data_IF_357445761798
#
_entry.id   IF_357445761798
#
_cell.length_a   1.000
_cell.length_b   1.000
_cell.length_c   1.000
_cell.angle_alpha   90.00
_cell.angle_beta   90.00
_cell.angle_gamma   90.00
#
_symmetry.space_group_name_H-M   'P 1'
#
loop_
_entity.id
_entity.type
_entity.pdbx_description
1 polymer ?
#
# COMPACT_ATOMS: atom_id res chain seq x y z
N UNK A 1 -67.58 -31.98 21.60
CA UNK A 1 -66.19 -31.66 20.82
C UNK A 1 -65.92 -33.24 20.89
N UNK A 2 -65.53 -34.04 19.74
CA UNK A 2 -65.34 -35.57 20.35
C UNK A 2 -64.06 -36.13 20.80
N UNK A 3 -63.87 -36.30 21.81
CA UNK A 3 -63.18 -36.59 23.42
C UNK A 3 -62.85 -38.10 22.74
N UNK A 4 -63.51 -38.92 22.26
CA UNK A 4 -63.13 -39.98 21.94
C UNK A 4 -62.14 -40.41 21.00
N UNK A 5 -61.95 -39.99 19.98
CA UNK A 5 -60.78 -40.03 18.73
C UNK A 5 -58.97 -39.95 19.85
N UNK A 6 -59.13 -38.74 20.59
CA UNK A 6 -58.02 -38.85 21.31
C UNK A 6 -57.63 -40.07 22.41
N UNK A 7 -58.26 -40.47 23.12
CA UNK A 7 -57.90 -41.55 23.86
C UNK A 7 -57.62 -42.78 23.18
N UNK A 8 -58.60 -43.53 21.73
CA UNK A 8 -58.49 -44.41 21.47
C UNK A 8 -56.81 -44.65 20.69
N UNK A 9 -56.53 -43.53 19.65
CA UNK A 9 -54.87 -43.27 19.61
C UNK A 9 -53.74 -42.50 20.28
N UNK A 10 -54.26 -42.15 21.89
CA UNK A 10 -53.16 -41.90 22.71
C UNK A 10 -52.02 -42.26 22.75
N UNK A 11 -52.13 -43.99 22.51
CA UNK A 11 -50.60 -44.69 22.37
C UNK A 11 -49.80 -44.47 21.21
N UNK A 12 -50.75 -44.37 19.89
CA UNK A 12 -50.17 -44.11 18.57
C UNK A 12 -49.02 -42.60 18.80
N UNK A 13 -49.95 -41.44 19.39
CA UNK A 13 -49.24 -40.12 19.39
C UNK A 13 -48.08 -40.37 20.31
N UNK A 14 -48.05 -41.11 21.68
CA UNK A 14 -47.15 -41.50 22.38
C UNK A 14 -45.82 -41.96 21.97
N UNK A 15 -45.99 -42.64 20.86
CA UNK A 15 -44.67 -43.64 20.23
C UNK A 15 -44.49 -42.46 19.64
N UNK A 16 -45.17 -41.61 18.61
CA UNK A 16 -44.63 -40.45 17.73
C UNK A 16 -44.20 -39.50 18.55
N UNK A 17 -44.22 -39.14 19.33
CA UNK A 17 -43.86 -37.66 20.09
C UNK A 17 -42.37 -38.84 21.14
N UNK A 18 -42.54 -39.61 21.53
CA UNK A 18 -41.17 -40.45 21.85
C UNK A 18 -40.07 -40.80 20.80
N UNK A 19 -40.42 -40.92 19.84
CA UNK A 19 -39.50 -41.35 18.44
C UNK A 19 -39.06 -39.87 17.68
N UNK A 20 -40.25 -38.79 17.85
CA UNK A 20 -39.71 -37.18 17.53
C UNK A 20 -38.49 -36.79 18.40
N UNK A 21 -39.01 -37.21 19.90
CA UNK A 21 -37.79 -36.38 20.92
C UNK A 21 -36.58 -37.30 20.66
N UNK A 22 -36.57 -38.94 20.33
CA UNK A 22 -35.79 -39.49 20.45
C UNK A 22 -34.76 -39.20 18.99
N UNK A 23 -35.25 -38.83 18.16
CA UNK A 23 -34.53 -38.49 17.08
C UNK A 23 -33.99 -37.15 17.00
N UNK A 24 -34.86 -35.81 18.07
CA UNK A 24 -34.50 -34.83 18.33
C UNK A 24 -33.19 -34.86 19.27
N UNK A 25 -32.83 -35.73 20.14
CA UNK A 25 -32.07 -36.06 20.74
C UNK A 25 -31.14 -36.51 20.29
N UNK A 26 -30.92 -37.57 19.84
CA UNK A 26 -29.81 -38.03 18.90
C UNK A 26 -28.67 -36.88 17.60
N UNK A 27 -29.94 -36.45 17.10
CA UNK A 27 -29.43 -35.15 16.28
C UNK A 27 -28.89 -34.00 17.15
N UNK A 28 -29.23 -33.76 18.31
CA UNK A 28 -28.67 -32.73 18.85
C UNK A 28 -27.27 -33.60 19.47
N UNK A 29 -27.02 -34.51 19.96
CA UNK A 29 -26.21 -35.43 20.27
C UNK A 29 -24.86 -35.16 19.05
N UNK A 30 -25.53 -35.83 18.07
CA UNK A 30 -24.32 -35.82 16.76
C UNK A 30 -23.86 -34.41 16.87
N UNK A 31 -24.48 -33.05 16.67
CA UNK A 31 -24.37 -32.11 16.32
C UNK A 31 -22.86 -31.49 17.33
N UNK A 32 -23.60 -31.56 18.66
CA UNK A 32 -22.78 -31.58 19.95
C UNK A 32 -21.59 -32.52 19.81
N UNK A 33 -21.09 -33.52 19.32
CA UNK A 33 -20.07 -34.56 19.15
C UNK A 33 -19.22 -34.29 17.94
N UNK A 34 -20.10 -33.96 16.91
CA UNK A 34 -18.91 -33.34 15.69
C UNK A 34 -18.56 -31.79 15.98
N UNK A 35 -19.51 -30.87 16.84
CA UNK A 35 -18.58 -29.58 17.03
C UNK A 35 -17.67 -30.10 18.10
N UNK A 36 -17.54 -31.22 19.13
CA UNK A 36 -16.52 -31.55 19.83
C UNK A 36 -15.16 -32.28 19.79
N UNK A 37 -15.51 -33.18 18.15
CA UNK A 37 -14.48 -33.77 17.65
C UNK A 37 -13.85 -33.15 16.75
N UNK A 38 -14.16 -32.07 15.73
CA UNK A 38 -13.64 -31.02 15.10
C UNK A 38 -13.88 -29.96 15.02
N UNK A 39 -13.19 -29.55 16.77
CA UNK A 39 -12.97 -28.25 17.67
C UNK A 39 -11.84 -27.94 16.99
N UNK A 40 -10.87 -28.52 16.93
CA UNK A 40 -9.65 -27.64 15.78
C UNK A 40 -9.52 -27.36 14.05
N UNK A 41 -10.56 -28.05 13.84
CA UNK A 41 -10.80 -27.28 12.56
C UNK A 41 -11.72 -26.18 12.44
N UNK A 42 -12.54 -25.98 13.37
CA UNK A 42 -13.34 -24.87 13.35
C UNK A 42 -12.94 -23.86 13.95
N UNK A 43 -11.64 -23.80 15.10
CA UNK A 43 -10.61 -22.90 14.96
C UNK A 43 -9.92 -22.37 14.44
N UNK A 44 -9.21 -23.19 13.65
CA UNK A 44 -8.26 -22.95 12.81
C UNK A 44 -9.20 -22.07 11.46
N UNK A 45 -10.35 -22.53 11.06
CA UNK A 45 -11.57 -22.02 10.04
C UNK A 45 -11.60 -20.04 11.09
N UNK A 46 -11.65 -20.01 12.14
CA UNK A 46 -11.97 -19.08 12.49
C UNK A 46 -11.01 -18.12 12.52
N UNK A 47 -9.71 -18.19 12.85
CA UNK A 47 -8.65 -18.17 12.93
C UNK A 47 -8.36 -17.54 11.05
N UNK A 48 -8.60 -18.40 10.47
CA UNK A 48 -8.17 -18.17 9.17
C UNK A 48 -9.09 -16.55 8.54
N UNK A 49 -10.22 -16.94 8.98
CA UNK A 49 -11.16 -15.95 8.22
C UNK A 49 -10.73 -14.56 9.05
N UNK A 50 -10.23 -14.61 10.36
CA UNK A 50 -9.83 -13.61 11.29
C UNK A 50 -8.81 -12.83 10.57
N UNK A 51 -7.71 -13.34 10.21
CA UNK A 51 -6.66 -13.11 9.26
C UNK A 51 -6.99 -12.81 7.83
N UNK A 52 -7.77 -13.33 7.28
CA UNK A 52 -8.06 -12.93 6.02
C UNK A 52 -8.63 -11.75 5.81
N UNK A 53 -9.68 -11.47 6.95
CA UNK A 53 -10.42 -10.11 6.81
C UNK A 53 -9.27 -8.59 7.37
N UNK A 54 -8.40 -9.25 7.92
CA UNK A 54 -7.88 -8.47 8.95
C UNK A 54 -6.60 -7.78 7.70
N UNK A 55 -6.17 -8.89 6.91
CA UNK A 55 -5.03 -8.97 5.85
C UNK A 55 -5.58 -8.06 4.31
N UNK A 56 -6.89 -8.04 3.83
CA UNK A 56 -7.63 -7.75 2.96
C UNK A 56 -7.73 -6.03 3.48
N UNK A 57 -8.20 -6.07 4.84
CA UNK A 57 -8.24 -4.80 5.75
C UNK A 57 -7.14 -3.91 5.52
N UNK A 58 -5.73 -4.44 6.37
CA UNK A 58 -4.65 -3.83 6.28
C UNK A 58 -4.27 -3.52 4.89
N UNK A 59 -4.46 -4.16 3.58
CA UNK A 59 -3.69 -4.36 2.40
C UNK A 59 -4.80 -3.11 1.79
N UNK A 60 -6.33 -2.62 1.58
CA UNK A 60 -6.64 -1.66 1.66
C UNK A 60 -6.17 -0.53 2.14
N UNK A 61 -6.02 -0.63 3.49
CA UNK A 61 -5.54 0.46 4.53
C UNK A 61 -4.19 1.45 3.68
N UNK A 62 -3.25 0.25 3.45
CA UNK A 62 -2.00 0.83 2.96
C UNK A 62 -2.01 0.89 1.73
N UNK A 63 -2.64 0.07 0.74
CA UNK A 63 -3.16 0.63 -0.64
C UNK A 63 -3.25 1.93 -1.32
N UNK A 64 -3.86 2.87 -0.13
CA UNK A 64 -4.18 4.38 -0.73
C UNK A 64 -2.66 4.74 -1.01
N UNK A 65 -2.38 5.12 -2.11
CA UNK A 65 -1.33 5.73 -2.55
C UNK A 65 -1.25 7.25 -1.68
N UNK A 66 -0.42 7.55 -0.67
CA UNK A 66 -0.58 8.94 -0.64
C UNK A 66 0.40 9.75 -1.54
N UNK A 67 0.20 9.80 -2.62
CA UNK A 67 1.05 10.44 -3.60
C UNK A 67 -0.15 11.05 -4.62
N UNK A 68 -0.85 12.76 -3.49
CA UNK A 68 -1.82 13.32 -4.92
C UNK A 68 -0.29 14.17 -5.57
N UNK A 69 0.35 13.65 -6.64
CA UNK A 69 0.82 14.00 -7.58
C UNK A 69 -0.64 15.03 -8.09
N UNK A 70 -0.30 16.54 -7.45
CA UNK A 70 -1.42 17.32 -8.02
C UNK A 70 -0.35 17.79 -9.45
N UNK A 71 -1.19 16.88 -10.43
CA UNK A 71 -0.30 17.71 -11.79
C UNK A 71 -1.24 19.13 -11.96
N UNK A 72 -0.83 19.69 -11.44
CA UNK A 72 -1.10 20.99 -11.77
C UNK A 72 -0.68 21.23 -13.48
N UNK A 73 -1.20 20.67 -13.98
CA UNK A 73 -1.32 21.70 -15.32
C UNK A 73 -1.72 22.61 -15.30
N UNK A 74 -0.07 23.55 -15.14
CA UNK A 74 -0.31 24.60 -15.56
C UNK A 74 0.26 24.72 -16.74
N UNK A 75 -0.55 25.39 -17.61
CA UNK A 75 -0.37 25.50 -19.21
C UNK A 75 0.89 26.40 -18.97
N UNK A 76 1.94 26.04 -19.11
CA UNK A 76 3.23 26.99 -19.13
C UNK A 76 3.12 26.87 -20.94
N UNK A 77 2.51 28.38 -21.01
CA UNK A 77 2.72 29.07 -22.39
C UNK A 77 3.93 29.44 -22.44
N UNK A 78 4.64 28.45 -22.82
CA UNK A 78 5.81 28.41 -23.52
C UNK A 78 6.10 29.75 -24.40
N UNK A 79 6.22 30.84 -23.95
CA UNK A 79 6.72 32.35 -24.38
C UNK A 79 8.11 31.39 -25.06
N UNK A 80 8.12 31.13 -25.75
CA UNK A 80 9.46 30.84 -26.96
C UNK A 80 9.93 32.13 -26.67
N UNK A 81 11.46 32.02 -26.56
CA UNK A 81 12.09 33.26 -26.73
C UNK A 81 12.37 34.33 -25.42
N UNK A 82 12.76 33.47 -24.20
CA UNK A 82 13.55 34.56 -23.49
C UNK A 82 15.08 33.81 -22.61
N UNK A 83 16.41 34.31 -23.31
CA UNK A 83 17.68 33.40 -23.12
C UNK A 83 18.07 32.88 -21.56
N UNK A 84 17.59 31.65 -21.55
CA UNK A 84 18.23 31.56 -19.84
C UNK A 84 19.51 32.03 -19.67
N UNK A 85 19.52 32.99 -18.30
CA UNK A 85 20.64 33.32 -17.92
C UNK A 85 21.43 32.45 -16.85
N UNK A 86 21.94 31.51 -17.34
CA UNK A 86 22.53 30.79 -16.02
C UNK A 86 23.33 31.90 -15.32
N UNK A 87 22.51 31.45 -13.80
CA UNK A 87 23.15 32.71 -12.60
C UNK A 87 24.16 31.48 -12.01
N UNK A 88 25.27 32.28 -12.53
CA UNK A 88 26.64 31.56 -11.89
C UNK A 88 27.07 32.04 -10.20
N UNK A 89 26.43 33.29 -10.44
CA UNK A 89 26.24 33.56 -8.82
C UNK A 89 26.11 32.56 -7.50
N UNK A 90 24.52 32.21 -8.27
CA UNK A 90 23.69 31.50 -7.11
C UNK A 90 24.59 29.90 -7.38
N UNK A 91 25.06 29.28 -7.69
CA UNK A 91 26.22 27.80 -8.01
C UNK A 91 27.24 28.64 -7.21
N UNK A 92 27.78 29.63 -7.45
CA UNK A 92 29.37 29.72 -6.59
C UNK A 92 28.64 30.26 -5.00
N UNK A 93 27.55 30.85 -5.22
CA UNK A 93 26.92 31.09 -3.40
C UNK A 93 26.96 29.93 -2.68
N UNK A 94 26.66 28.53 -3.36
CA UNK A 94 25.98 27.50 -2.62
C UNK A 94 27.26 26.39 -2.78
N UNK A 95 28.15 26.60 -3.20
CA UNK A 95 29.86 25.99 -3.85
C UNK A 95 29.25 24.66 -4.29
N UNK A 96 28.51 24.31 -5.29
CA UNK A 96 27.62 23.59 -6.21
C UNK A 96 29.27 22.85 -7.12
N UNK A 97 29.72 21.86 -7.31
CA UNK A 97 30.43 21.63 -7.96
C UNK A 97 29.86 20.96 -9.56
N UNK A 98 30.90 21.62 -10.49
CA UNK A 98 30.50 20.83 -11.86
C UNK A 98 29.46 19.49 -12.24
N UNK A 99 30.46 18.68 -11.25
CA UNK A 99 29.87 17.32 -11.64
C UNK A 99 28.44 16.84 -10.48
N UNK A 100 28.54 18.13 -9.28
CA UNK A 100 26.95 17.82 -8.82
C UNK A 100 26.25 18.55 -9.79
N UNK A 101 26.37 19.40 -10.46
CA UNK A 101 25.34 20.18 -11.56
C UNK A 101 25.11 19.08 -12.88
N UNK A 102 26.12 18.30 -13.23
CA UNK A 102 25.65 17.58 -13.86
C UNK A 102 24.46 16.31 -13.35
N UNK A 103 25.33 16.14 -12.21
CA UNK A 103 23.69 14.99 -11.87
C UNK A 103 22.59 15.62 -11.42
N UNK A 104 22.85 17.03 -10.93
CA UNK A 104 21.42 17.50 -10.78
C UNK A 104 20.50 17.67 -12.17
N UNK A 105 21.36 17.93 -13.23
CA UNK A 105 20.41 17.87 -14.24
C UNK A 105 20.17 16.56 -14.95
N UNK A 106 20.95 15.67 -15.02
CA UNK A 106 20.23 14.33 -15.33
C UNK A 106 19.07 13.82 -14.33
N UNK A 107 19.65 14.17 -13.07
CA UNK A 107 18.07 13.88 -12.06
C UNK A 107 16.80 14.73 -12.58
N UNK A 108 16.97 15.98 -13.05
CA UNK A 108 15.60 16.50 -13.76
C UNK A 108 15.12 15.84 -14.82
N UNK A 109 15.90 15.53 -15.74
CA UNK A 109 15.15 14.78 -16.97
C UNK A 109 15.10 12.91 -16.15
N UNK A 110 14.92 13.03 -15.20
CA UNK A 110 14.51 11.65 -14.39
C UNK A 110 15.16 10.15 -14.54
N UNK A 111 16.76 11.15 -14.83
CA UNK A 111 17.50 9.36 -14.74
C UNK A 111 17.69 8.72 -13.67
N UNK A 112 17.56 7.55 -13.46
CA UNK A 112 18.08 6.58 -12.20
C UNK A 112 19.67 6.76 -11.90
N UNK A 113 19.73 7.21 -10.90
CA UNK A 113 21.26 6.85 -10.38
C UNK A 113 22.15 5.90 -11.39
N UNK A 114 21.39 4.66 -11.55
CA UNK A 114 22.25 3.81 -12.76
C UNK A 114 22.70 4.67 -14.18
N UNK A 115 21.77 5.32 -14.57
CA UNK A 115 21.67 5.59 -15.85
C UNK A 115 22.54 6.69 -16.01
N UNK A 116 22.71 7.56 -14.57
CA UNK A 116 23.62 8.72 -14.64
C UNK A 116 25.05 8.05 -14.34
N UNK A 117 25.47 7.10 -13.32
CA UNK A 117 26.86 6.64 -13.29
C UNK A 117 26.84 5.70 -14.96
N UNK A 118 25.98 5.49 -15.61
CA UNK A 118 26.63 4.71 -17.47
C UNK A 118 26.85 6.35 -17.84
N UNK A 119 26.14 7.32 -18.06
CA UNK A 119 26.73 8.55 -19.03
C UNK A 119 27.84 9.13 -18.15
N UNK A 120 28.06 9.14 -17.00
CA UNK A 120 29.22 9.69 -16.44
C UNK A 120 30.21 9.16 -16.57
N UNK A 121 30.57 7.81 -17.01
CA UNK A 121 31.62 6.64 -16.99
C UNK A 121 32.22 6.27 -15.46
N UNK A 122 31.22 6.72 -13.90
CA UNK A 122 31.63 6.17 -12.88
C UNK A 122 30.59 5.55 -12.34
N UNK A 123 31.17 4.70 -10.56
CA UNK A 123 30.45 3.68 -10.35
C UNK A 123 29.36 3.94 -9.82
N UNK A 124 28.06 3.44 -9.61
CA UNK A 124 26.87 3.97 -8.78
C UNK A 124 27.23 4.75 -7.64
N UNK A 125 28.29 4.07 -7.04
CA UNK A 125 28.64 4.61 -5.62
C UNK A 125 29.19 6.52 -5.51
N UNK A 126 29.97 6.36 -6.55
CA UNK A 126 30.34 7.72 -7.01
C UNK A 126 29.26 8.84 -7.24
N UNK A 127 28.02 8.33 -7.82
CA UNK A 127 27.21 9.09 -8.04
C UNK A 127 26.09 9.17 -6.65
N UNK A 128 26.07 8.19 -6.04
CA UNK A 128 25.43 8.55 -4.76
C UNK A 128 26.46 9.52 -3.79
N UNK A 129 27.81 9.56 -3.54
CA UNK A 129 28.08 10.47 -3.13
C UNK A 129 27.87 12.15 -3.66
N UNK A 130 28.20 12.36 -4.60
CA UNK A 130 27.88 13.54 -5.57
C UNK A 130 26.34 13.51 -5.12
N UNK A 131 25.64 12.87 -5.09
CA UNK A 131 24.06 13.29 -4.86
C UNK A 131 23.64 13.48 -2.70
N UNK A 132 24.74 13.34 -2.52
CA UNK A 132 24.88 13.19 -0.89
C UNK A 132 25.10 14.82 -0.43
N UNK A 133 26.02 15.18 -1.22
CA UNK A 133 26.85 16.35 -0.89
C UNK A 133 25.71 17.09 -1.49
N UNK A 134 25.38 17.32 -2.67
CA UNK A 134 24.34 17.79 -3.43
C UNK A 134 23.30 18.41 -2.51
N UNK A 135 22.39 17.24 -1.96
CA UNK A 135 21.69 17.50 -0.97
C UNK A 135 21.83 18.32 0.21
N UNK A 136 23.10 18.08 0.66
CA UNK A 136 23.72 18.64 2.04
C UNK A 136 23.69 20.12 1.53
N UNK A 137 24.48 20.47 0.21
CA UNK A 137 24.51 21.41 -0.09
C UNK A 137 23.06 22.39 -0.34
N UNK A 138 22.29 22.03 -0.97
CA UNK A 138 20.81 22.15 -1.30
C UNK A 138 19.65 22.08 0.03
N UNK A 139 20.50 21.39 0.77
CA UNK A 139 19.47 21.39 2.43
C UNK A 139 18.37 21.11 2.36
N UNK A 140 18.44 19.86 1.29
CA UNK A 140 17.23 18.88 1.27
C UNK A 140 17.34 17.40 1.43
N UNK A 141 16.48 16.73 1.56
CA UNK A 141 16.67 15.37 1.99
C UNK A 141 15.77 14.40 0.89
N UNK A 142 15.31 14.59 -0.26
CA UNK A 142 14.87 13.70 -1.61
C UNK A 142 15.45 14.21 -2.73
N UNK A 143 15.55 13.46 -3.72
CA UNK A 143 15.40 13.55 -5.28
C UNK A 143 14.73 14.49 -5.82
N UNK A 144 13.65 14.84 -5.38
CA UNK A 144 12.38 15.61 -5.64
C UNK A 144 12.80 16.95 -4.83
N UNK A 145 12.69 16.85 -3.91
CA UNK A 145 13.17 18.40 -3.53
C UNK A 145 14.14 18.86 -4.24
N UNK A 146 15.12 18.33 -4.19
CA UNK A 146 16.58 18.80 -4.71
C UNK A 146 16.18 19.44 -5.89
N UNK A 147 15.45 18.87 -7.12
CA UNK A 147 15.26 19.05 -8.21
C UNK A 147 13.91 20.43 -8.42
N UNK A 148 13.27 20.38 -7.44
CA UNK A 148 12.16 21.64 -7.43
C UNK A 148 13.12 22.93 -6.62
N UNK A 149 14.05 22.72 -5.29
CA UNK A 149 14.56 23.87 -5.06
C UNK A 149 15.34 24.67 -6.17
N UNK A 150 16.14 23.61 -6.77
CA UNK A 150 17.05 24.18 -8.57
C UNK A 150 16.43 24.65 -9.24
N UNK A 151 15.13 24.16 -9.71
CA UNK A 151 13.93 24.68 -10.54
C UNK A 151 13.30 26.33 -10.16
N UNK A 152 12.98 26.34 -8.69
CA UNK A 152 13.04 27.70 -8.12
C UNK A 152 14.26 28.51 -7.85
N UNK A 153 16.19 27.82 -7.86
CA UNK A 153 16.20 28.99 -7.56
C UNK A 153 17.26 29.29 -9.09
N UNK A 154 16.76 28.91 -10.33
CA UNK A 154 16.67 28.56 -11.83
C UNK A 154 18.38 28.39 -12.13
N UNK A 155 18.68 26.96 -11.06
CA UNK A 155 20.14 26.71 -11.93
C UNK A 155 19.97 25.23 -12.29
N UNK A 156 19.00 24.85 -12.65
CA UNK A 156 18.41 23.95 -14.01
C UNK A 156 16.90 24.42 -14.68
N UNK A 157 16.88 24.37 -16.10
CA UNK A 157 15.76 24.72 -16.84
C UNK A 157 14.44 24.07 -16.31
#
# INVERSE_FOLDING_TARGET
MNSGFFFRYKQSILYGLSLALLLFLLKWLELRFVIYSHALEIYAGAIALTFTGLGIWLALKLAKPATKTVVVEKEVVVRAADSFTLHEKEIAARGISKRELEVLEWMAEGLSNREIASRLFVSLNTVKTHTSRLFEKLEVKSRMQAVEKAKRLQIIP
#
